data_IF_031262224613
#
_entry.id   IF_031262224613
#
_cell.length_a   1.000
_cell.length_b   1.000
_cell.length_c   1.000
_cell.angle_alpha   90.00
_cell.angle_beta   90.00
_cell.angle_gamma   90.00
#
_symmetry.space_group_name_H-M   'P 1'
#
loop_
_entity.id
_entity.type
_entity.pdbx_description
1 polymer ?
#
# COMPACT_ATOMS: atom_id res chain seq x y z
N UNK A 1 18.46 28.14 9.54
CA UNK A 1 17.76 28.78 10.42
C UNK A 1 16.54 28.18 10.39
N UNK A 2 16.60 27.88 11.95
CA UNK A 2 15.01 27.26 12.08
C UNK A 2 13.81 27.77 12.23
N UNK A 3 12.92 28.06 11.27
CA UNK A 3 11.65 28.65 11.74
C UNK A 3 10.62 27.97 12.59
N UNK A 4 11.36 27.29 13.04
CA UNK A 4 10.31 26.74 14.19
C UNK A 4 10.76 25.75 15.08
N UNK A 5 10.23 25.93 16.54
CA UNK A 5 10.42 24.76 17.40
C UNK A 5 9.33 24.22 17.83
N UNK A 6 9.40 22.86 19.10
CA UNK A 6 8.61 21.88 19.46
C UNK A 6 8.56 22.41 21.03
N UNK A 7 7.25 23.04 21.50
CA UNK A 7 7.29 23.06 22.73
C UNK A 7 6.68 22.01 22.98
N UNK A 8 6.75 21.64 24.57
CA UNK A 8 6.37 20.14 25.07
C UNK A 8 5.39 21.20 26.03
N UNK A 9 4.25 20.18 26.36
CA UNK A 9 3.42 20.42 27.67
C UNK A 9 4.08 19.80 28.98
N UNK A 10 5.10 19.72 28.94
CA UNK A 10 5.44 18.99 30.15
C UNK A 10 6.60 20.55 30.40
N UNK A 11 7.36 21.31 29.63
CA UNK A 11 7.98 22.21 30.36
C UNK A 11 6.71 23.23 30.42
N UNK A 12 5.43 23.84 30.13
CA UNK A 12 4.56 24.69 30.72
C UNK A 12 4.19 24.21 31.80
N UNK A 13 4.41 22.55 32.44
CA UNK A 13 3.87 21.97 33.76
C UNK A 13 4.89 22.26 34.66
N UNK A 14 6.30 21.66 34.44
CA UNK A 14 7.04 22.24 35.08
C UNK A 14 7.56 23.98 35.42
N UNK A 15 7.21 24.56 34.36
CA UNK A 15 7.90 26.17 34.45
C UNK A 15 6.20 26.53 35.42
N UNK A 16 5.17 26.36 35.57
CA UNK A 16 4.39 26.31 36.39
C UNK A 16 4.56 26.40 38.23
N UNK A 17 5.61 25.94 38.43
CA UNK A 17 6.06 25.45 39.37
C UNK A 17 6.82 26.85 39.92
N UNK A 18 7.60 27.39 38.78
CA UNK A 18 8.30 28.53 39.17
C UNK A 18 7.32 29.73 39.23
N UNK A 19 8.32 30.50 40.38
CA UNK A 19 7.80 32.10 40.57
C UNK A 19 7.56 32.95 39.04
N UNK A 20 7.10 33.71 39.16
CA UNK A 20 6.90 34.62 37.76
C UNK A 20 7.67 35.26 37.06
N UNK A 21 8.59 35.78 37.52
CA UNK A 21 9.85 36.26 37.15
C UNK A 21 11.06 35.37 36.61
N UNK A 22 10.93 34.39 37.44
CA UNK A 22 11.78 32.98 36.90
C UNK A 22 11.32 32.27 35.87
N UNK A 23 9.66 32.26 35.94
CA UNK A 23 8.92 31.49 34.60
C UNK A 23 9.15 32.37 33.22
N UNK A 24 8.84 33.50 33.78
CA UNK A 24 9.74 34.85 32.39
C UNK A 24 10.72 34.38 31.69
N UNK A 25 11.64 34.10 32.30
CA UNK A 25 12.81 34.40 31.86
C UNK A 25 12.69 32.71 31.22
N UNK A 26 12.36 31.73 32.12
CA UNK A 26 12.54 30.23 30.88
C UNK A 26 11.73 30.69 29.59
N UNK A 27 11.22 31.28 29.87
CA UNK A 27 10.36 30.94 28.53
C UNK A 27 11.02 31.96 27.72
N UNK A 28 11.73 33.24 27.47
CA UNK A 28 12.46 33.92 26.77
C UNK A 28 13.49 33.03 26.37
N UNK A 29 14.42 32.05 27.13
CA UNK A 29 14.96 31.39 26.80
C UNK A 29 14.82 30.25 26.02
N UNK A 30 14.04 29.61 26.60
CA UNK A 30 12.89 28.49 25.27
C UNK A 30 13.14 29.27 24.10
N UNK A 31 12.43 30.71 23.71
CA UNK A 31 12.03 30.76 22.79
C UNK A 31 13.83 31.00 21.35
N UNK A 32 14.77 32.04 22.63
CA UNK A 32 15.39 32.47 22.09
C UNK A 32 16.00 31.07 21.28
N UNK A 33 16.51 30.23 22.47
CA UNK A 33 17.60 28.92 22.14
C UNK A 33 16.84 27.98 21.04
N UNK A 34 15.57 27.92 21.07
CA UNK A 34 14.63 27.24 20.17
C UNK A 34 14.60 27.98 18.39
N UNK A 35 14.45 29.37 18.42
CA UNK A 35 14.43 29.97 17.61
C UNK A 35 15.97 30.34 16.42
N UNK A 36 17.33 30.68 17.72
CA UNK A 36 18.37 31.46 17.15
C UNK A 36 19.31 30.40 18.22
N UNK A 37 19.32 29.68 19.08
CA UNK A 37 20.39 28.85 18.89
C UNK A 37 21.25 29.58 20.50
N UNK A 38 20.34 30.86 20.82
CA UNK A 38 21.02 31.32 22.01
C UNK A 38 20.76 31.09 23.61
N UNK A 39 21.98 30.52 23.74
CA UNK A 39 22.36 29.47 25.18
C UNK A 39 21.99 30.60 26.55
N UNK A 40 20.92 30.34 27.16
CA UNK A 40 20.89 30.67 28.56
C UNK A 40 21.58 30.99 29.31
N UNK A 41 22.19 32.00 30.42
CA UNK A 41 23.04 31.52 31.45
C UNK A 41 21.84 31.07 32.67
N UNK A 42 21.80 30.21 33.03
CA UNK A 42 21.01 29.57 34.35
C UNK A 42 22.03 28.54 34.85
N UNK A 43 22.09 29.12 36.36
CA UNK A 43 22.94 28.57 37.33
C UNK A 43 22.06 27.77 38.89
N UNK A 44 22.74 26.80 39.16
CA UNK A 44 22.18 25.92 40.36
C UNK A 44 21.25 25.17 39.92
N UNK A 45 20.10 25.12 40.31
CA UNK A 45 18.84 24.61 40.59
C UNK A 45 18.28 25.06 39.24
N UNK A 46 18.51 26.09 38.53
CA UNK A 46 17.31 26.95 37.36
C UNK A 46 18.38 26.02 36.08
N UNK A 47 19.55 25.80 36.02
CA UNK A 47 20.15 25.20 35.19
C UNK A 47 19.90 23.53 35.13
N UNK A 48 19.47 23.07 36.55
CA UNK A 48 18.88 21.79 36.14
C UNK A 48 17.51 21.43 35.33
N UNK A 49 16.80 22.76 35.86
CA UNK A 49 15.70 22.47 34.87
C UNK A 49 15.94 22.82 33.77
N UNK A 50 17.10 24.04 33.04
CA UNK A 50 17.11 23.89 31.77
C UNK A 50 17.75 22.76 31.05
N UNK A 51 18.51 21.98 31.69
CA UNK A 51 19.27 21.05 30.93
C UNK A 51 18.36 20.08 30.18
N UNK A 52 16.79 19.44 30.69
CA UNK A 52 16.46 18.49 30.23
C UNK A 52 15.35 19.15 29.16
N UNK A 53 15.33 20.41 29.04
CA UNK A 53 14.43 21.36 28.43
C UNK A 53 15.29 21.73 26.95
N UNK A 54 16.50 21.79 26.89
CA UNK A 54 17.56 22.25 26.20
C UNK A 54 17.72 20.39 25.33
N UNK A 55 17.90 19.01 25.96
CA UNK A 55 18.29 18.25 24.97
C UNK A 55 16.53 17.57 24.53
N UNK A 56 15.88 18.12 24.95
CA UNK A 56 14.38 18.41 24.25
C UNK A 56 14.17 18.86 23.02
N UNK A 57 14.64 20.03 23.11
CA UNK A 57 14.29 20.83 22.03
C UNK A 57 15.83 20.26 21.13
N UNK A 58 17.03 19.90 21.38
CA UNK A 58 17.84 19.25 20.58
C UNK A 58 17.79 18.22 20.11
N UNK A 59 16.92 17.23 20.48
CA UNK A 59 16.36 16.18 20.20
C UNK A 59 15.25 16.05 19.03
N UNK A 60 14.87 17.10 18.99
CA UNK A 60 13.50 17.55 17.94
C UNK A 60 14.20 18.37 17.08
N UNK A 61 14.97 18.57 17.07
CA UNK A 61 16.02 19.46 15.82
C UNK A 61 16.44 18.63 15.58
N UNK A 62 17.68 17.58 16.25
CA UNK A 62 18.02 16.42 15.28
C UNK A 62 17.22 15.59 14.58
N UNK A 63 15.70 14.84 15.22
CA UNK A 63 14.65 14.10 14.21
C UNK A 63 14.45 14.88 12.91
N UNK A 64 14.20 16.31 13.56
CA UNK A 64 13.63 17.42 11.85
C UNK A 64 14.52 17.20 10.68
N UNK A 65 15.87 16.88 11.32
CA UNK A 65 16.81 17.31 10.13
C UNK A 65 17.11 15.90 9.28
N UNK A 66 17.23 14.68 10.61
CA UNK A 66 17.08 13.12 9.64
C UNK A 66 15.68 12.78 8.91
N UNK A 67 14.59 13.48 9.88
CA UNK A 67 13.24 12.83 8.48
C UNK A 67 13.59 13.86 7.73
N UNK A 68 14.21 14.85 7.05
CA UNK A 68 13.93 15.91 5.93
C UNK A 68 15.29 14.96 5.20
N UNK A 69 16.05 14.38 5.82
CA UNK A 69 17.81 13.91 5.04
C UNK A 69 16.85 12.35 4.43
N UNK A 70 16.13 11.47 5.22
CA UNK A 70 15.17 10.34 4.97
C UNK A 70 14.38 10.72 3.73
N UNK A 71 13.56 11.59 4.23
CA UNK A 71 12.13 12.11 3.02
C UNK A 71 13.36 12.64 1.69
N UNK A 72 13.56 12.99 1.43
CA UNK A 72 14.96 13.00 0.24
C UNK A 72 15.07 12.06 -0.29
N UNK A 73 15.35 10.54 0.53
CA UNK A 73 15.53 9.11 -0.16
C UNK A 73 14.37 8.74 -0.07
N UNK A 74 12.91 9.04 0.17
CA UNK A 74 11.67 8.13 0.48
C UNK A 74 11.37 8.54 -1.20
N UNK A 75 11.65 8.89 -2.69
CA UNK A 75 11.94 8.41 -3.54
C UNK A 75 12.15 6.86 -3.94
N UNK A 76 11.52 7.30 -5.33
CA UNK A 76 12.11 5.48 -6.47
C UNK A 76 13.83 6.14 -6.85
N UNK A 77 14.58 5.16 -6.47
CA UNK A 77 16.12 5.33 -6.50
C UNK A 77 16.26 6.14 -7.69
N UNK A 78 16.98 7.42 -7.96
CA UNK A 78 16.98 8.14 -9.38
C UNK A 78 18.38 6.80 -9.93
N UNK A 79 17.76 6.79 -11.25
CA UNK A 79 18.96 5.49 -11.60
C UNK A 79 20.03 6.74 -11.47
N UNK A 80 21.54 5.87 -11.46
CA UNK A 80 22.73 6.70 -11.58
C UNK A 80 23.05 6.81 -12.97
N UNK A 81 23.90 8.03 -13.15
CA UNK A 81 23.90 8.95 -14.49
C UNK A 81 24.57 8.22 -15.50
N UNK A 82 25.58 7.79 -14.79
CA UNK A 82 26.79 6.46 -15.19
C UNK A 82 25.87 5.63 -16.29
N UNK A 83 24.37 4.86 -15.88
CA UNK A 83 24.09 4.16 -16.54
C UNK A 83 23.10 4.60 -17.58
N UNK A 84 22.69 5.63 -16.83
CA UNK A 84 21.80 6.66 -17.85
C UNK A 84 23.00 6.62 -19.32
N UNK A 85 23.89 7.27 -19.34
CA UNK A 85 24.53 7.59 -20.06
C UNK A 85 25.11 6.35 -20.82
N UNK A 86 25.45 5.60 -20.39
CA UNK A 86 26.07 3.84 -20.93
C UNK A 86 25.11 3.52 -21.61
N UNK A 87 23.25 3.45 -21.28
CA UNK A 87 22.23 2.93 -22.02
C UNK A 87 22.17 3.62 -22.93
N UNK A 88 22.04 5.05 -23.03
CA UNK A 88 22.55 6.09 -24.82
C UNK A 88 23.13 5.73 -25.68
N UNK A 89 24.71 5.63 -24.87
CA UNK A 89 25.35 5.25 -26.23
C UNK A 89 25.16 3.89 -26.64
N UNK A 90 24.96 2.79 -26.16
CA UNK A 90 24.24 1.68 -26.84
C UNK A 90 23.22 1.62 -27.39
N UNK A 91 22.01 2.26 -27.48
CA UNK A 91 20.73 2.96 -28.21
C UNK A 91 21.63 3.29 -29.20
N UNK A 92 22.17 4.50 -29.33
CA UNK A 92 22.69 5.18 -30.25
C UNK A 92 23.64 4.35 -31.50
N UNK A 93 24.32 3.41 -30.50
CA UNK A 93 24.35 2.49 -31.34
C UNK A 93 24.23 1.33 -32.10
N UNK A 94 22.57 1.11 -31.79
CA UNK A 94 21.61 0.57 -32.34
C UNK A 94 21.81 -0.39 -31.94
N UNK A 95 21.96 -0.84 -30.52
CA UNK A 95 21.85 -1.88 -29.77
C UNK A 95 19.98 -2.17 -29.22
N UNK A 96 19.66 -3.26 -29.07
CA UNK A 96 18.05 -3.29 -28.87
C UNK A 96 18.01 -3.28 -27.53
N UNK A 97 16.71 -3.17 -26.67
CA UNK A 97 16.62 -2.81 -25.14
C UNK A 97 16.49 -3.92 -24.37
N UNK A 98 16.41 -4.91 -25.09
CA UNK A 98 17.18 -6.13 -24.48
C UNK A 98 18.48 -6.49 -24.02
N UNK A 99 19.37 -6.18 -25.32
CA UNK A 99 20.94 -6.38 -25.11
C UNK A 99 21.33 -5.45 -23.94
N UNK A 100 20.81 -4.30 -24.16
CA UNK A 100 21.15 -2.86 -23.19
C UNK A 100 20.82 -3.21 -22.09
N UNK A 101 19.31 -3.69 -21.78
CA UNK A 101 18.93 -4.36 -20.30
C UNK A 101 19.89 -5.09 -19.69
N UNK A 102 20.32 -6.31 -20.43
CA UNK A 102 20.75 -7.28 -19.95
C UNK A 102 22.41 -6.72 -19.31
N UNK A 103 22.83 -6.39 -20.55
CA UNK A 103 24.55 -5.92 -20.55
C UNK A 103 24.58 -4.95 -19.27
N UNK A 104 23.84 -4.20 -18.60
CA UNK A 104 24.06 -2.67 -17.96
C UNK A 104 22.96 -3.61 -16.53
N UNK A 105 22.47 -4.26 -16.40
CA UNK A 105 21.51 -5.57 -15.35
C UNK A 105 19.97 -4.30 -14.72
N UNK A 106 20.29 -3.94 -15.88
CA UNK A 106 18.76 -2.82 -15.83
C UNK A 106 17.55 -3.60 -16.10
N UNK A 107 16.88 -3.15 -15.51
CA UNK A 107 15.41 -3.97 -16.61
C UNK A 107 14.75 -2.83 -17.80
N UNK A 108 14.70 -3.80 -18.45
CA UNK A 108 13.78 -3.05 -20.08
C UNK A 108 13.14 -2.26 -19.71
N UNK A 109 12.36 -2.00 -18.48
CA UNK A 109 11.45 -0.78 -18.01
C UNK A 109 12.36 0.79 -17.84
N UNK A 110 13.79 0.19 -17.54
CA UNK A 110 14.78 1.33 -17.01
C UNK A 110 15.20 1.87 -18.59
N UNK A 111 15.59 0.95 -19.16
CA UNK A 111 16.00 1.32 -20.83
C UNK A 111 14.87 1.74 -21.81
N UNK A 112 13.48 1.80 -21.70
CA UNK A 112 12.33 2.17 -22.08
C UNK A 112 12.51 3.66 -21.51
N UNK A 113 12.48 4.19 -20.61
CA UNK A 113 12.31 5.25 -19.62
C UNK A 113 13.38 6.54 -19.99
N UNK A 114 14.75 5.78 -20.11
CA UNK A 114 16.21 6.65 -20.81
C UNK A 114 15.83 7.18 -22.04
N UNK A 115 15.47 6.09 -22.90
CA UNK A 115 15.04 6.44 -24.19
C UNK A 115 14.19 7.23 -24.01
N UNK A 116 13.29 7.48 -23.68
CA UNK A 116 12.12 8.57 -23.68
C UNK A 116 12.50 9.57 -23.31
N UNK A 117 13.18 9.70 -22.27
CA UNK A 117 13.76 10.92 -22.01
C UNK A 117 14.42 11.82 -22.93
N UNK A 118 15.37 10.53 -23.67
CA UNK A 118 16.88 11.57 -24.57
C UNK A 118 16.02 11.62 -25.49
N UNK A 119 15.38 10.87 -26.62
CA UNK A 119 14.55 10.81 -27.42
C UNK A 119 13.12 11.61 -27.62
N UNK A 120 12.57 11.60 -26.47
CA UNK A 120 11.41 12.46 -26.06
C UNK A 120 11.25 13.59 -26.90
N UNK A 121 12.15 14.15 -27.32
CA UNK A 121 11.85 15.77 -28.07
C UNK A 121 11.57 16.09 -29.28
N UNK A 122 10.73 15.01 -30.04
CA UNK A 122 10.17 15.00 -31.36
C UNK A 122 8.90 15.26 -30.95
N UNK A 123 7.67 16.06 -30.20
CA UNK A 123 6.22 15.90 -30.28
C UNK A 123 5.69 16.57 -31.00
N UNK A 124 5.60 16.27 -32.91
CA UNK A 124 4.47 16.92 -33.50
C UNK A 124 3.72 17.33 -32.86
N UNK A 125 3.00 18.13 -32.45
CA UNK A 125 1.42 18.41 -32.73
C UNK A 125 0.42 18.49 -33.83
N UNK A 126 -0.21 17.91 -33.99
CA UNK A 126 -0.84 17.66 -35.26
C UNK A 126 -1.81 18.95 -35.33
N UNK A 127 -1.75 19.57 -36.64
CA UNK A 127 -2.28 20.89 -37.57
C UNK A 127 -3.96 20.37 -37.26
N UNK A 128 -4.55 21.55 -36.36
CA UNK A 128 -5.85 21.67 -36.53
C UNK A 128 -6.55 22.50 -37.84
N UNK A 129 -6.89 21.59 -38.68
CA UNK A 129 -7.95 21.57 -39.36
C UNK A 129 -8.74 20.27 -39.47
N UNK A 130 -9.97 20.80 -39.02
CA UNK A 130 -11.15 20.18 -39.31
C UNK A 130 -11.79 20.21 -40.10
N UNK A 131 -12.40 18.92 -40.95
CA UNK A 131 -13.41 18.77 -41.29
C UNK A 131 -14.46 17.14 -40.72
N UNK A 132 -15.02 17.34 -40.14
CA UNK A 132 -15.75 15.40 -39.39
C UNK A 132 -16.35 15.71 -40.65
N UNK A 133 -16.08 14.47 -40.85
CA UNK A 133 -17.20 12.94 -41.76
C UNK A 133 -17.55 12.19 -40.86
N UNK A 134 -18.52 11.47 -40.39
CA UNK A 134 -18.47 10.63 -39.78
C UNK A 134 -18.65 9.50 -40.82
N UNK A 135 -17.91 8.33 -40.99
CA UNK A 135 -18.23 7.13 -41.37
C UNK A 135 -17.94 6.15 -40.69
N UNK A 136 -18.82 5.38 -39.88
CA UNK A 136 -18.64 4.06 -39.29
C UNK A 136 -17.99 2.95 -40.69
N UNK A 137 -16.64 2.55 -40.83
CA UNK A 137 -16.39 1.34 -41.68
C UNK A 137 -15.64 0.64 -41.07
N UNK A 138 -16.03 -0.72 -39.94
CA UNK A 138 -15.31 -1.56 -39.50
C UNK A 138 -15.05 -2.20 -41.29
N UNK A 139 -13.42 -2.52 -41.29
CA UNK A 139 -12.93 -3.67 -41.90
C UNK A 139 -11.79 -4.09 -41.00
N UNK A 140 -11.88 -4.98 -40.71
CA UNK A 140 -11.42 -6.46 -40.05
C UNK A 140 -10.61 -6.74 -40.96
N UNK A 141 -9.17 -6.60 -41.32
CA UNK A 141 -8.38 -7.32 -41.81
C UNK A 141 -7.43 -8.21 -40.73
N UNK A 142 -7.95 -9.29 -40.97
CA UNK A 142 -7.04 -10.02 -39.78
C UNK A 142 -5.85 -10.80 -40.41
N UNK A 143 -4.40 -10.51 -39.93
CA UNK A 143 -3.29 -11.16 -40.24
C UNK A 143 -3.29 -12.24 -39.49
N UNK A 144 -3.13 -13.09 -39.07
CA UNK A 144 -3.03 -14.16 -38.31
C UNK A 144 -1.28 -14.69 -38.34
N UNK A 145 -0.44 -14.36 -37.88
CA UNK A 145 0.70 -14.33 -38.25
C UNK A 145 1.26 -15.68 -36.66
N UNK A 146 0.61 -16.57 -36.65
CA UNK A 146 1.10 -17.82 -35.39
C UNK A 146 2.29 -17.95 -36.29
N UNK A 147 3.74 -17.89 -35.34
CA UNK A 147 5.06 -18.77 -35.53
C UNK A 147 5.31 -19.01 -34.51
N UNK A 148 4.88 -20.28 -33.90
CA UNK A 148 5.47 -21.32 -32.73
C UNK A 148 6.54 -22.47 -33.74
N UNK A 149 7.61 -21.75 -33.16
CA UNK A 149 8.92 -22.55 -33.36
C UNK A 149 9.40 -23.31 -32.18
N UNK A 150 9.03 -24.37 -32.11
CA UNK A 150 9.41 -25.30 -31.09
C UNK A 150 9.91 -26.58 -31.44
N UNK A 151 11.25 -26.58 -31.46
CA UNK A 151 12.60 -27.80 -31.79
C UNK A 151 12.58 -28.25 -30.43
N UNK A 152 11.94 -29.98 -30.38
CA UNK A 152 12.62 -30.80 -30.30
C UNK A 152 12.85 -32.30 -30.35
N UNK A 153 13.43 -32.41 -31.24
CA UNK A 153 14.31 -33.83 -30.84
C UNK A 153 13.62 -35.14 -30.98
N UNK A 154 13.86 -35.88 -32.39
CA UNK A 154 12.95 -37.59 -32.47
C UNK A 154 13.97 -38.43 -31.85
N UNK A 155 13.41 -39.84 -31.79
CA UNK A 155 13.81 -41.07 -31.34
C UNK A 155 13.38 -42.04 -31.10
N UNK A 156 12.95 -42.69 -32.65
CA UNK A 156 13.23 -43.66 -32.54
C UNK A 156 11.99 -45.17 -32.61
N UNK A 157 10.87 -45.33 -33.99
CA UNK A 157 10.67 -46.08 -34.47
C UNK A 157 9.96 -47.76 -33.72
N UNK A 158 8.67 -47.73 -34.66
CA UNK A 158 8.65 -49.46 -34.98
C UNK A 158 7.61 -50.42 -33.83
N UNK A 159 6.76 -50.09 -34.91
CA UNK A 159 5.41 -51.75 -35.13
C UNK A 159 4.10 -51.43 -34.17
N UNK A 160 3.59 -51.54 -34.73
CA UNK A 160 1.52 -51.92 -34.23
C UNK A 160 1.25 -53.60 -34.82
N UNK A 161 0.68 -54.06 -34.50
CA UNK A 161 -0.57 -54.14 -34.31
C UNK A 161 -0.93 -55.62 -33.25
N UNK A 162 -2.50 -56.21 -33.12
CA UNK A 162 -3.96 -55.39 -32.42
C UNK A 162 -4.16 -56.60 -31.51
N UNK A 163 -5.16 -56.15 -30.17
CA UNK A 163 -6.23 -56.38 -29.87
C UNK A 163 -7.26 -55.81 -28.58
N UNK A 164 -8.53 -55.93 -28.84
CA UNK A 164 -8.88 -55.85 -27.14
C UNK A 164 -8.95 -57.04 -26.41
N UNK A 165 -10.10 -57.50 -25.48
CA UNK A 165 -10.63 -56.35 -24.50
C UNK A 165 -10.63 -56.27 -23.04
N UNK A 166 -11.36 -55.62 -22.25
CA UNK A 166 -11.82 -55.60 -21.19
C UNK A 166 -11.12 -55.34 -19.27
N UNK A 167 -11.55 -54.34 -18.64
CA UNK A 167 -12.20 -54.55 -17.35
C UNK A 167 -10.71 -53.56 -16.67
N UNK A 168 -11.29 -52.52 -16.46
CA UNK A 168 -9.66 -51.44 -15.15
C UNK A 168 -10.23 -50.39 -14.86
N UNK A 169 -11.55 -49.88 -14.49
CA UNK A 169 -11.43 -48.16 -13.82
C UNK A 169 -10.81 -48.08 -12.72
N UNK A 170 -10.01 -46.70 -13.36
CA UNK A 170 -9.13 -46.10 -12.42
C UNK A 170 -8.93 -44.59 -12.58
N UNK A 171 -8.57 -43.20 -12.18
CA UNK A 171 -9.03 -42.63 -12.68
C UNK A 171 -8.17 -41.55 -13.63
N UNK A 172 -8.72 -41.09 -14.44
CA UNK A 172 -7.75 -40.06 -15.48
C UNK A 172 -7.07 -38.97 -14.59
N UNK A 173 -6.17 -38.35 -15.22
CA UNK A 173 -5.55 -36.54 -14.35
C UNK A 173 -6.45 -35.70 -15.01
N UNK A 174 -7.40 -35.38 -14.12
CA UNK A 174 -8.13 -33.97 -14.49
C UNK A 174 -7.05 -32.69 -14.97
N UNK A 175 -7.06 -32.39 -15.63
CA UNK A 175 -6.20 -30.95 -16.34
C UNK A 175 -6.94 -29.68 -15.74
N UNK A 176 -6.38 -29.27 -14.29
CA UNK A 176 -6.74 -27.64 -13.46
C UNK A 176 -7.19 -27.00 -14.93
N UNK A 177 -8.10 -26.45 -15.48
CA UNK A 177 -8.60 -25.24 -16.09
C UNK A 177 -8.76 -24.40 -14.11
N UNK A 178 -8.05 -23.40 -14.10
CA UNK A 178 -8.23 -22.94 -13.11
C UNK A 178 -9.63 -21.53 -13.05
N UNK A 179 -9.97 -22.52 -12.83
CA UNK A 179 -12.04 -21.43 -12.59
C UNK A 179 -11.88 -20.73 -11.27
N UNK A 180 -12.00 -19.87 -11.63
CA UNK A 180 -12.07 -18.56 -10.25
C UNK A 180 -13.17 -19.01 -9.44
N UNK A 181 -13.02 -18.97 -8.15
CA UNK A 181 -14.25 -19.58 -7.16
C UNK A 181 -15.24 -18.55 -7.48
N UNK A 182 -16.17 -19.04 -7.19
CA UNK A 182 -17.31 -18.13 -7.32
C UNK A 182 -17.69 -17.10 -6.31
N UNK A 183 -17.25 -17.70 -4.96
CA UNK A 183 -17.24 -17.11 -4.18
C UNK A 183 -16.54 -15.42 -3.74
N UNK A 184 -15.19 -15.88 -4.89
CA UNK A 184 -14.32 -14.48 -4.84
C UNK A 184 -14.57 -13.40 -5.95
N UNK A 185 -15.54 -14.18 -6.95
CA UNK A 185 -16.31 -13.11 -7.43
C UNK A 185 -17.38 -12.46 -6.99
N UNK A 186 -17.76 -12.88 -6.26
CA UNK A 186 -19.09 -12.35 -5.41
C UNK A 186 -18.66 -11.38 -4.53
N UNK A 187 -17.66 -11.76 -3.67
CA UNK A 187 -16.73 -10.72 -2.91
C UNK A 187 -16.21 -8.86 -3.62
N UNK A 188 -15.71 -9.27 -5.02
CA UNK A 188 -14.85 -8.35 -6.08
C UNK A 188 -16.35 -7.65 -6.63
N UNK A 189 -17.73 -7.83 -6.67
CA UNK A 189 -18.61 -7.38 -6.58
C UNK A 189 -19.35 -6.66 -5.48
N UNK A 190 -19.32 -7.20 -4.14
CA UNK A 190 -19.22 -6.85 -2.96
C UNK A 190 -18.43 -5.60 -2.93
N UNK A 191 -17.35 -5.76 -2.82
CA UNK A 191 -16.26 -4.61 -2.62
C UNK A 191 -16.64 -3.79 -3.72
N UNK A 192 -17.08 -3.25 -5.24
CA UNK A 192 -17.36 -2.34 -5.76
C UNK A 192 -18.53 -2.10 -5.39
N UNK A 193 -19.07 -2.30 -5.22
CA UNK A 193 -20.79 -2.11 -5.17
C UNK A 193 -21.01 -1.09 -3.76
N UNK A 194 -20.37 -1.69 -2.59
CA UNK A 194 -19.80 -1.19 -1.07
C UNK A 194 -19.11 0.34 -1.12
N UNK A 195 -18.18 0.51 -2.45
CA UNK A 195 -17.37 1.74 -2.54
C UNK A 195 -18.10 2.55 -3.85
N UNK A 196 -18.85 2.09 -4.42
CA UNK A 196 -19.78 3.02 -5.22
C UNK A 196 -20.47 3.61 -4.35
N UNK A 197 -21.82 3.25 -2.97
CA UNK A 197 -22.37 3.76 -2.41
C UNK A 197 -21.74 4.86 -1.88
N UNK A 198 -20.67 4.72 -1.45
CA UNK A 198 -19.49 5.97 -1.02
C UNK A 198 -19.33 7.20 -1.58
N UNK A 199 -18.62 6.72 -3.07
CA UNK A 199 -18.57 7.40 -4.05
C UNK A 199 -19.75 6.94 -5.22
N UNK A 200 -20.19 7.80 -5.34
CA UNK A 200 -21.66 7.21 -6.72
C UNK A 200 -20.71 7.48 -8.00
N UNK A 201 -19.27 8.22 -8.48
CA UNK A 201 -19.09 8.38 -9.49
C UNK A 201 -17.76 7.80 -9.62
N UNK A 202 -17.47 6.50 -8.82
CA UNK A 202 -16.66 5.98 -9.43
C UNK A 202 -17.12 4.67 -10.25
N UNK A 203 -15.93 4.57 -11.03
CA UNK A 203 -16.51 3.62 -12.39
C UNK A 203 -15.35 2.70 -12.60
N UNK A 204 -15.56 1.59 -13.09
CA UNK A 204 -14.69 0.43 -12.85
C UNK A 204 -15.02 -0.47 -13.74
N UNK A 205 -14.19 -1.22 -14.94
CA UNK A 205 -14.27 -2.29 -16.00
C UNK A 205 -14.24 -3.53 -15.22
N UNK A 206 -15.66 -4.39 -15.80
CA UNK A 206 -15.51 -5.68 -15.63
C UNK A 206 -14.37 -6.35 -15.45
N UNK A 207 -13.50 -5.90 -16.50
CA UNK A 207 -12.40 -7.01 -16.09
C UNK A 207 -11.51 -6.60 -15.27
N UNK A 208 -11.19 -5.46 -14.08
CA UNK A 208 -10.77 -5.46 -13.00
C UNK A 208 -11.64 -5.70 -12.02
N UNK A 209 -12.55 -5.73 -12.07
CA UNK A 209 -13.46 -6.60 -11.12
C UNK A 209 -13.08 -8.18 -11.33
N UNK A 210 -12.64 -8.66 -12.65
CA UNK A 210 -12.62 -10.20 -12.68
C UNK A 210 -11.26 -10.04 -12.50
N UNK A 211 -10.21 -8.91 -11.96
CA UNK A 211 -8.88 -8.93 -11.61
C UNK A 211 -8.78 -9.06 -9.92
N UNK A 212 -9.77 -8.39 -9.57
CA UNK A 212 -10.26 -8.13 -8.27
C UNK A 212 -10.61 -9.89 -7.48
N UNK A 213 -11.62 -10.07 -8.35
CA UNK A 213 -11.45 -11.68 -7.78
C UNK A 213 -10.42 -12.85 -7.86
N UNK A 214 -9.34 -12.45 -9.12
CA UNK A 214 -8.02 -13.60 -9.00
C UNK A 214 -7.46 -12.84 -7.51
N UNK A 215 -7.74 -11.24 -7.24
CA UNK A 215 -6.52 -11.23 -6.02
C UNK A 215 -7.41 -11.59 -5.01
N UNK A 216 -8.46 -11.71 -4.51
CA UNK A 216 -8.93 -12.58 -2.95
C UNK A 216 -9.10 -13.77 -3.93
N UNK A 217 -9.19 -14.49 -4.36
CA UNK A 217 -8.90 -16.11 -4.44
C UNK A 217 -7.23 -16.18 -3.95
N UNK A 218 -6.44 -15.46 -4.31
CA UNK A 218 -4.58 -15.41 -3.66
C UNK A 218 -5.20 -15.11 -2.27
N UNK A 219 -5.95 -14.29 -1.91
CA UNK A 219 -5.88 -14.37 -0.19
C UNK A 219 -6.62 -15.17 -0.06
N UNK A 220 -7.26 -15.97 -0.08
CA UNK A 220 -7.86 -17.23 0.25
C UNK A 220 -6.43 -18.26 0.02
N UNK A 221 -6.33 -18.55 -1.19
CA UNK A 221 -5.41 -19.76 -1.52
C UNK A 221 -3.81 -19.95 -0.77
N UNK A 222 -3.29 -18.38 -0.96
CA UNK A 222 -2.07 -18.19 -0.69
C UNK A 222 -1.96 -17.38 0.74
N UNK A 223 -3.03 -16.92 1.00
CA UNK A 223 -2.69 -15.80 2.30
C UNK A 223 -3.39 -16.29 3.32
N UNK A 224 -4.02 -17.75 3.10
CA UNK A 224 -4.91 -18.70 3.91
C UNK A 224 -6.30 -17.84 4.97
N UNK A 225 -6.86 -17.15 4.36
CA UNK A 225 -7.93 -16.41 4.78
C UNK A 225 -9.40 -17.01 4.44
N UNK A 226 -10.37 -17.17 5.17
CA UNK A 226 -11.40 -17.73 4.80
C UNK A 226 -12.57 -16.70 4.00
N UNK A 227 -13.18 -16.74 3.61
CA UNK A 227 -14.05 -15.97 2.60
C UNK A 227 -14.91 -15.13 2.98
N UNK A 228 -15.18 -15.92 4.38
CA UNK A 228 -15.80 -14.88 5.52
C UNK A 228 -15.68 -13.78 5.89
N UNK A 229 -14.34 -14.41 6.39
CA UNK A 229 -13.57 -13.01 7.37
C UNK A 229 -13.28 -12.23 6.54
N UNK A 230 -12.95 -12.47 4.70
CA UNK A 230 -12.53 -11.46 4.44
C UNK A 230 -14.07 -10.67 3.57
N UNK A 231 -15.17 -11.40 3.77
CA UNK A 231 -16.80 -10.46 3.77
C UNK A 231 -16.79 -9.70 5.10
N UNK A 232 -16.19 -10.41 6.19
CA UNK A 232 -16.20 -9.06 7.61
C UNK A 232 -15.40 -7.67 6.80
N UNK A 233 -14.13 -8.47 6.36
CA UNK A 233 -13.25 -7.50 6.49
C UNK A 233 -13.57 -6.03 5.80
N UNK A 234 -13.97 -6.42 4.35
CA UNK A 234 -14.75 -5.66 3.19
C UNK A 234 -15.61 -4.69 3.84
N UNK A 235 -16.81 -5.25 4.35
CA UNK A 235 -17.95 -4.74 5.03
C UNK A 235 -17.28 -3.70 6.51
N UNK A 236 -16.48 -4.23 6.54
CA UNK A 236 -15.83 -3.43 8.08
C UNK A 236 -15.18 -1.83 7.63
N UNK A 237 -14.38 -2.17 6.70
CA UNK A 237 -13.65 -1.88 6.38
C UNK A 237 -14.28 0.06 5.45
N UNK A 238 -15.26 -0.89 5.13
CA UNK A 238 -16.55 0.15 4.03
C UNK A 238 -17.74 0.74 4.77
N UNK A 239 -17.38 0.79 6.20
CA UNK A 239 -18.22 1.32 7.13
C UNK A 239 -17.97 3.09 6.61
N UNK A 240 -19.07 4.01 6.80
CA UNK A 240 -19.20 5.29 7.16
C UNK A 240 -18.07 6.01 8.13
N UNK A 241 -17.15 7.00 7.33
CA UNK A 241 -16.19 7.02 8.55
C UNK A 241 -15.18 6.36 8.73
N UNK A 242 -15.12 5.49 8.23
CA UNK A 242 -14.01 4.37 8.34
C UNK A 242 -12.72 4.94 7.41
N UNK A 243 -11.51 4.62 8.56
CA UNK A 243 -9.98 4.83 7.45
C UNK A 243 -10.29 4.36 6.64
N UNK A 244 -10.51 2.90 6.36
CA UNK A 244 -9.78 1.87 5.42
C UNK A 244 -11.13 2.48 4.04
N UNK A 245 -12.05 3.09 4.32
CA UNK A 245 -13.07 3.03 3.23
C UNK A 245 -12.30 3.62 1.89
N UNK A 246 -11.68 4.98 2.35
CA UNK A 246 -11.16 5.76 1.03
C UNK A 246 -9.82 4.78 0.36
N UNK A 247 -9.19 4.10 1.11
CA UNK A 247 -7.80 3.46 1.08
C UNK A 247 -8.07 2.46 0.84
N UNK A 248 -8.89 1.61 0.56
CA UNK A 248 -9.36 0.31 0.18
C UNK A 248 -9.98 0.14 -1.21
N UNK A 249 -9.48 0.56 -2.38
CA UNK A 249 -10.76 0.92 -4.06
C UNK A 249 -10.43 -0.28 -4.77
N UNK A 250 -9.72 -1.43 -4.49
CA UNK A 250 -9.25 -2.54 -5.36
C UNK A 250 -9.25 -4.11 -4.62
N UNK A 251 -9.37 -4.87 -5.17
CA UNK A 251 -9.12 -6.00 -4.52
C UNK A 251 -7.58 -5.83 -3.99
N UNK A 252 -6.52 -5.84 -5.25
CA UNK A 252 -5.26 -5.94 -5.02
C UNK A 252 -4.82 -5.20 -4.03
N UNK A 253 -5.52 -3.92 -3.70
CA UNK A 253 -5.70 -3.37 -2.24
C UNK A 253 -5.75 -4.21 -0.86
N UNK A 254 -6.90 -4.16 -0.98
CA UNK A 254 -7.19 -5.18 0.32
C UNK A 254 -6.72 -6.06 0.26
N UNK A 255 -6.01 -7.00 -0.67
CA UNK A 255 -5.26 -7.87 -0.62
C UNK A 255 -3.37 -7.46 0.43
N UNK A 256 -3.02 -6.18 -0.12
CA UNK A 256 -1.91 -5.77 0.17
C UNK A 256 -2.27 -5.23 1.66
N UNK A 257 -3.35 -4.47 2.41
CA UNK A 257 -3.70 -4.13 3.78
C UNK A 257 -4.34 -5.40 4.79
N UNK A 258 -4.83 -6.22 3.72
CA UNK A 258 -5.78 -7.25 5.06
C UNK A 258 -5.50 -7.69 6.14
N UNK A 259 -4.29 -7.82 6.31
CA UNK A 259 -3.49 -8.20 7.77
C UNK A 259 -3.10 -7.07 8.94
N UNK A 260 -3.53 -6.18 8.20
CA UNK A 260 -3.19 -4.52 9.00
C UNK A 260 -4.83 -4.21 9.24
N UNK A 261 -5.52 -4.71 8.09
CA UNK A 261 -7.43 -4.51 8.33
C UNK A 261 -8.04 -5.08 9.10
N UNK A 262 -7.56 -6.18 9.42
CA UNK A 262 -8.06 -7.76 10.45
C UNK A 262 -7.75 -6.92 11.61
N UNK A 263 -6.45 -6.81 11.99
CA UNK A 263 -6.10 -6.32 13.24
C UNK A 263 -6.53 -5.37 13.93
N UNK A 264 -6.67 -4.63 12.87
CA UNK A 264 -7.70 -3.14 13.35
C UNK A 264 -8.83 -3.63 14.08
N UNK A 265 -9.79 -4.24 13.43
CA UNK A 265 -11.04 -4.26 12.73
C UNK A 265 -11.42 -5.52 14.18
N UNK A 266 -10.26 -6.17 14.40
CA UNK A 266 -10.44 -6.90 16.02
C UNK A 266 -10.16 -6.14 17.30
N UNK A 267 -9.49 -5.37 17.11
CA UNK A 267 -9.14 -4.66 18.15
C UNK A 267 -10.47 -2.97 18.50
N UNK A 268 -11.15 -2.98 17.71
CA UNK A 268 -12.25 -2.55 17.66
C UNK A 268 -13.90 -2.96 18.40
N UNK A 269 -13.61 -4.20 17.60
CA UNK A 269 -14.79 -5.34 18.56
C UNK A 269 -14.39 -5.93 19.93
N UNK A 270 -12.70 -5.49 20.55
CA UNK A 270 -12.37 -5.74 21.79
C UNK A 270 -13.47 -4.85 22.51
N UNK A 271 -12.64 -3.32 21.81
CA UNK A 271 -13.17 -2.16 22.55
C UNK A 271 -14.88 -1.84 22.76
N UNK A 272 -15.53 -2.48 21.55
CA UNK A 272 -16.85 -2.16 21.81
C UNK A 272 -17.45 -3.13 21.41
N UNK A 273 -17.85 -4.41 21.98
CA UNK A 273 -18.86 -5.50 21.69
C UNK A 273 -20.01 -4.80 20.94
N UNK A 274 -20.60 -5.59 20.32
CA UNK A 274 -21.82 -5.04 19.36
C UNK A 274 -22.73 -5.07 20.76
N UNK A 275 -23.97 -4.43 20.73
CA UNK A 275 -24.60 -4.46 21.83
C UNK A 275 -25.33 -5.62 21.86
N UNK A 276 -25.14 -6.83 22.52
CA UNK A 276 -25.67 -8.21 22.26
C UNK A 276 -27.24 -7.49 23.16
N UNK A 277 -28.43 -7.80 22.72
CA UNK A 277 -29.93 -7.66 22.33
C UNK A 277 -29.97 -8.48 23.90
N UNK A 278 -30.39 -7.46 25.08
CA UNK A 278 -30.87 -7.57 25.86
C UNK A 278 -31.69 -9.71 26.70
N UNK A 279 -30.08 -10.20 27.41
CA UNK A 279 -30.91 -10.79 28.34
C UNK A 279 -30.56 -9.84 29.76
N UNK A 280 -31.03 -9.10 30.40
CA UNK A 280 -31.03 -9.21 31.86
C UNK A 280 -30.90 -10.15 32.81
N UNK A 281 -30.31 -10.30 33.06
CA UNK A 281 -29.86 -11.34 33.76
C UNK A 281 -30.43 -9.91 35.77
N UNK A 282 -31.28 -10.00 36.02
CA UNK A 282 -31.62 -9.50 37.33
C UNK A 282 -31.46 -10.40 38.44
N UNK A 283 -30.16 -10.27 38.87
CA UNK A 283 -29.29 -10.93 40.19
C UNK A 283 -29.36 -9.97 41.45
N UNK A 284 -30.17 -8.95 41.79
CA UNK A 284 -30.62 -8.69 42.93
C UNK A 284 -30.95 -9.47 44.44
N UNK A 285 -30.59 -10.26 44.83
CA UNK A 285 -31.21 -10.93 45.77
C UNK A 285 -29.99 -11.13 46.88
N UNK A 286 -29.12 -10.17 47.54
CA UNK A 286 -29.83 -10.04 49.08
C UNK A 286 -29.09 -11.28 50.13
N UNK A 287 -27.59 -11.07 50.36
CA UNK A 287 -26.71 -11.95 51.32
C UNK A 287 -26.17 -10.88 51.97
N UNK A 288 -26.73 -9.99 53.21
CA UNK A 288 -26.21 -9.81 54.40
C UNK A 288 -24.88 -9.59 54.77
N UNK A 289 -24.66 -8.11 55.28
CA UNK A 289 -23.75 -7.99 56.22
C UNK A 289 -23.14 -9.04 57.22
N UNK A 290 -21.84 -9.81 57.13
CA UNK A 290 -21.11 -10.26 58.52
C UNK A 290 -20.28 -9.21 59.06
N UNK A 291 -20.41 -9.20 59.99
CA UNK A 291 -19.03 -8.13 60.75
C UNK A 291 -18.21 -9.06 61.14
N UNK A 292 -16.72 -8.61 60.94
CA UNK A 292 -15.61 -8.82 61.19
C UNK A 292 -15.45 -8.87 62.82
N UNK A 293 -14.75 -9.83 63.55
CA UNK A 293 -14.11 -9.66 64.75
C UNK A 293 -12.89 -9.44 64.61
N UNK A 294 -12.55 -8.48 65.09
CA UNK A 294 -10.61 -8.30 65.54
C UNK A 294 -9.86 -9.23 65.28
#
# INVERSE_FOLDING_TARGET
MAESFIFYETFSKQLKLLDKELRYQFYEAIVEYGLYGTTPHFTGLEACAWLPIQEAIDNAKARRIKNTEDGKKGGRPEIPQEIQQAVCEDLEAGMTQKETAEKHGVSQQVVSKIKKEVYGTTYYKPSSNTTNLDVDVDVDVDVDVDVDVDVNGDGNEIVSPPEEPDGGVKPSPVKKTQTIPEQAERLAHLLYDLHRQVDPHFTTSQKHIEQWARDIEKLNRIDKRSYEDIEKVIRWAKTAGNFWCPNIISGSKLREKYPQVFLQMQQQYTRSPPEGKNKRFDCNVTGTQEEMPF
#
